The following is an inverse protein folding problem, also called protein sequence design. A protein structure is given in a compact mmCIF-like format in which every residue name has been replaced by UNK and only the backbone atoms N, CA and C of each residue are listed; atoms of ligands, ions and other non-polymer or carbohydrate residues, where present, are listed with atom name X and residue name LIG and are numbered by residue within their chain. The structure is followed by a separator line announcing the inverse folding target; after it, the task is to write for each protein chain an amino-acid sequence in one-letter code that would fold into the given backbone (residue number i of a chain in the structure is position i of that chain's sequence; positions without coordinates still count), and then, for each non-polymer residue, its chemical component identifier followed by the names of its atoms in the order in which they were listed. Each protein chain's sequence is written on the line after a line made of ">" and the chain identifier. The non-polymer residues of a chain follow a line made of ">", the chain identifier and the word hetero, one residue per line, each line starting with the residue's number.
data_IF_441878241017
#
_entry.id   IF_441878241017
#
_cell.length_a   1.000
_cell.length_b   1.000
_cell.length_c   1.000
_cell.angle_alpha   90.00
_cell.angle_beta   90.00
_cell.angle_gamma   90.00
#
_symmetry.space_group_name_H-M   'P 1'
#
loop_
_entity.id
_entity.type
_entity.pdbx_description
1 polymer ?
#
# COMPACT_ATOMS: atom_id res chain seq x y z
N UNK A 1 -14.75 -15.55 -18.19
CA UNK A 1 -14.87 -15.74 -16.77
C UNK A 1 -13.51 -15.07 -16.18
N UNK A 2 -13.19 -14.37 -15.55
CA UNK A 2 -12.61 -13.72 -14.64
C UNK A 2 -11.67 -14.30 -13.79
N UNK A 3 -10.56 -14.12 -13.47
CA UNK A 3 -10.08 -14.83 -12.48
C UNK A 3 -9.84 -14.68 -11.21
N UNK A 4 -10.91 -14.48 -10.05
CA UNK A 4 -11.12 -13.40 -9.17
C UNK A 4 -10.64 -14.62 -7.79
N UNK A 5 -11.28 -16.00 -8.32
CA UNK A 5 -10.61 -16.88 -7.22
C UNK A 5 -8.93 -16.77 -6.96
N UNK A 6 -8.23 -16.47 -8.02
CA UNK A 6 -6.42 -16.68 -8.04
C UNK A 6 -6.15 -15.24 -7.17
N UNK A 7 -6.85 -14.11 -7.43
CA UNK A 7 -6.68 -12.69 -6.38
C UNK A 7 -6.73 -12.95 -4.79
N UNK A 8 -7.61 -13.28 -4.66
CA UNK A 8 -8.59 -13.83 -2.74
C UNK A 8 -7.85 -14.75 -2.24
N UNK A 9 -7.51 -15.98 -3.24
CA UNK A 9 -6.46 -17.32 -2.53
C UNK A 9 -5.23 -16.73 -2.50
N UNK A 10 -4.73 -15.52 -3.30
CA UNK A 10 -3.78 -15.43 -3.01
C UNK A 10 -3.57 -13.84 -2.06
N UNK A 11 -4.35 -13.57 -1.89
CA UNK A 11 -4.38 -12.47 -0.60
C UNK A 11 -4.37 -13.40 0.84
N UNK A 12 -5.07 -14.17 0.56
CA UNK A 12 -5.65 -14.87 1.92
C UNK A 12 -4.19 -16.39 2.04
N UNK A 13 -3.02 -16.26 0.96
CA UNK A 13 -1.90 -17.11 1.51
C UNK A 13 -1.10 -16.60 2.05
N UNK A 14 -1.40 -17.18 3.35
CA UNK A 14 -0.22 -16.84 4.58
C UNK A 14 1.12 -17.52 4.71
N UNK A 15 1.64 -18.20 3.60
CA UNK A 15 2.46 -19.37 3.86
C UNK A 15 3.45 -18.29 3.11
N UNK A 16 3.34 -17.42 2.11
CA UNK A 16 4.43 -16.21 2.32
C UNK A 16 5.49 -16.82 1.30
N UNK A 17 5.36 -17.68 0.68
CA UNK A 17 5.88 -18.77 -0.39
C UNK A 17 6.40 -18.63 -1.55
N UNK A 18 5.52 -17.65 -2.20
CA UNK A 18 5.92 -16.07 -3.45
C UNK A 18 5.75 -15.01 -3.41
N UNK A 19 6.40 -14.31 -4.10
CA UNK A 19 6.59 -13.07 -3.73
C UNK A 19 5.25 -11.98 -4.40
N UNK A 20 4.15 -11.99 -3.78
CA UNK A 20 2.96 -11.83 -3.93
C UNK A 20 2.72 -10.28 -3.95
N UNK A 21 3.18 -9.78 -3.54
CA UNK A 21 3.46 -8.13 -2.72
C UNK A 21 3.59 -7.04 -4.03
N UNK A 22 4.18 -7.23 -4.78
CA UNK A 22 3.95 -6.43 -6.41
C UNK A 22 2.34 -6.65 -6.84
N UNK A 23 1.49 -7.81 -6.40
CA UNK A 23 0.33 -7.84 -6.71
C UNK A 23 -0.52 -7.17 -6.39
N UNK A 24 -0.10 -6.95 -4.95
CA UNK A 24 -1.35 -6.84 -4.22
C UNK A 24 -1.10 -5.08 -3.86
N UNK A 25 0.17 -4.38 -3.57
CA UNK A 25 0.09 -3.35 -3.34
C UNK A 25 -0.48 -2.16 -3.41
N UNK A 26 -1.48 -2.15 -5.21
CA UNK A 26 -2.24 -1.65 -5.66
C UNK A 26 -3.79 -1.71 -4.74
N UNK A 27 -3.85 -2.62 -4.23
CA UNK A 27 -5.12 -2.76 -3.02
C UNK A 27 -5.05 -2.60 -1.95
N UNK A 28 -3.73 -2.48 -1.40
CA UNK A 28 -3.21 -2.44 -0.33
C UNK A 28 -3.20 -0.90 -0.29
N UNK A 29 -2.68 -0.17 -1.07
CA UNK A 29 -2.86 1.53 -1.32
C UNK A 29 -4.54 1.82 -1.37
N UNK A 30 -5.20 1.45 -1.97
CA UNK A 30 -6.99 1.63 -2.37
C UNK A 30 -7.50 2.03 -0.65
N UNK A 31 -7.42 0.49 -0.16
CA UNK A 31 -7.72 0.78 1.32
C UNK A 31 -7.13 1.12 2.39
N UNK A 32 -5.96 1.62 2.09
CA UNK A 32 -5.76 2.77 2.96
C UNK A 32 -5.82 3.92 2.97
N UNK A 33 -5.88 4.66 1.54
CA UNK A 33 -6.67 5.94 1.16
C UNK A 33 -8.33 5.58 1.86
N UNK A 34 -8.74 4.58 1.65
CA UNK A 34 -10.32 4.35 2.13
C UNK A 34 -10.57 4.74 3.63
N UNK A 35 -9.11 3.88 4.85
CA UNK A 35 -9.33 4.49 5.99
C UNK A 35 -8.55 5.63 6.28
N UNK A 36 -7.76 5.86 6.02
CA UNK A 36 -7.36 7.60 6.20
C UNK A 36 -8.81 8.11 5.90
N UNK A 37 -8.81 8.22 4.48
CA UNK A 37 -10.68 9.36 4.32
C UNK A 37 -11.40 9.15 5.61
N UNK A 38 -11.56 7.66 6.06
CA UNK A 38 -12.63 7.65 7.10
C UNK A 38 -12.17 7.62 8.97
N UNK A 39 -10.75 7.81 8.81
CA UNK A 39 -10.57 8.45 9.49
C UNK A 39 -10.45 9.75 10.01
N UNK A 40 -9.78 10.75 8.86
CA UNK A 40 -10.09 12.17 9.21
C UNK A 40 -11.20 12.41 9.37
N UNK A 41 -12.67 11.73 8.70
CA UNK A 41 -14.21 12.17 8.73
C UNK A 41 -14.50 11.86 10.18
N UNK A 42 -13.76 10.83 10.74
CA UNK A 42 -13.99 10.66 12.27
C UNK A 42 -13.52 11.27 13.18
N UNK A 43 -12.51 11.96 12.72
CA UNK A 43 -11.56 13.02 13.63
C UNK A 43 -12.43 14.16 13.73
N UNK A 44 -12.63 14.68 12.71
CA UNK A 44 -13.28 15.55 12.34
C UNK A 44 -15.42 16.22 12.96
N UNK A 45 -15.12 14.84 12.59
CA UNK A 45 -16.90 14.78 13.85
C UNK A 45 -16.70 14.31 14.59
N UNK A 46 -15.13 13.92 15.58
CA UNK A 46 -14.97 14.14 17.35
C UNK A 46 -14.92 15.27 17.67
N UNK A 47 -14.18 16.35 17.01
CA UNK A 47 -13.59 17.45 17.11
C UNK A 47 -14.44 18.41 17.64
N UNK A 48 -15.62 18.50 16.50
CA UNK A 48 -17.04 19.33 16.90
C UNK A 48 -17.68 18.93 18.44
N UNK A 49 -17.16 17.86 19.28
CA UNK A 49 -17.78 17.68 20.32
C UNK A 49 -16.96 18.34 21.41
N UNK A 50 -16.03 18.80 21.11
CA UNK A 50 -14.85 19.77 21.68
C UNK A 50 -15.28 20.75 21.84
N UNK A 51 -16.11 21.28 21.00
CA UNK A 51 -16.68 22.94 20.36
C UNK A 51 -16.30 23.48 18.92
N UNK A 52 -16.89 24.66 19.07
CA UNK A 52 -17.29 25.05 17.54
C UNK A 52 -15.40 25.55 17.25
N UNK A 53 -14.63 25.66 17.78
CA UNK A 53 -13.24 26.33 17.55
C UNK A 53 -12.40 24.90 17.13
N UNK A 54 -12.34 23.95 17.65
CA UNK A 54 -11.71 22.87 17.76
C UNK A 54 -11.98 22.22 16.77
N UNK A 55 -13.36 22.23 16.39
CA UNK A 55 -14.18 21.83 14.93
C UNK A 55 -13.38 22.04 13.48
N UNK A 56 -13.95 24.00 13.60
CA UNK A 56 -13.42 24.43 12.85
C UNK A 56 -11.66 24.35 11.85
N UNK A 57 -11.06 24.42 13.27
CA UNK A 57 -9.35 23.77 13.47
C UNK A 57 -9.10 22.54 13.08
N UNK A 58 -9.81 21.68 13.01
CA UNK A 58 -9.33 20.12 12.88
C UNK A 58 -10.47 19.80 11.12
N UNK A 59 -11.11 20.46 10.70
CA UNK A 59 -11.60 20.69 9.45
C UNK A 59 -11.02 21.16 8.32
N UNK A 60 -9.91 22.11 8.82
CA UNK A 60 -8.80 22.40 7.76
C UNK A 60 -7.42 21.88 7.55
N UNK A 61 -7.30 21.24 9.42
CA UNK A 61 -5.82 20.54 9.71
C UNK A 61 -5.67 19.53 8.98
N UNK A 62 -7.18 18.54 9.34
CA UNK A 62 -7.40 17.43 8.66
C UNK A 62 -7.23 16.56 7.34
N UNK A 63 -7.63 17.35 6.65
CA UNK A 63 -7.28 16.81 5.20
C UNK A 63 -6.13 17.58 4.46
N UNK A 64 -5.23 18.23 5.16
CA UNK A 64 -3.67 18.44 4.78
C UNK A 64 -2.84 17.40 5.79
N UNK A 65 -3.57 16.95 6.75
CA UNK A 65 -2.59 15.84 7.48
C UNK A 65 -3.03 14.82 6.61
N UNK A 66 -4.32 14.49 6.61
CA UNK A 66 -4.52 12.86 5.34
C UNK A 66 -3.40 12.84 4.65
N UNK A 67 -3.78 13.86 3.59
CA UNK A 67 -2.77 14.27 2.33
C UNK A 67 -1.54 13.73 2.27
N UNK A 68 -0.87 14.86 3.27
CA UNK A 68 0.65 14.05 3.74
C UNK A 68 0.52 12.88 4.18
N UNK A 69 0.17 11.80 5.02
CA UNK A 69 -0.13 10.16 5.44
C UNK A 69 -0.11 9.86 3.81
N UNK A 70 -1.15 10.28 3.16
CA UNK A 70 -1.28 9.37 2.02
C UNK A 70 0.07 9.53 1.74
N UNK A 71 0.67 10.58 1.26
CA UNK A 71 1.99 10.58 0.33
C UNK A 71 2.66 9.40 1.05
N UNK A 72 2.87 9.44 2.20
CA UNK A 72 3.57 9.23 3.09
C UNK A 72 3.81 7.11 2.60
N UNK A 73 2.75 7.01 2.75
CA UNK A 73 2.16 5.56 2.51
C UNK A 73 2.50 5.25 1.13
N UNK A 74 2.04 6.35 0.48
CA UNK A 74 2.64 5.81 -1.03
C UNK A 74 4.30 5.65 -1.57
N UNK A 75 4.90 6.42 -0.61
CA UNK A 75 6.72 6.60 -0.84
C UNK A 75 6.79 5.31 -0.08
N UNK A 76 6.48 4.63 0.95
CA UNK A 76 6.35 4.12 1.30
C UNK A 76 6.35 2.37 0.88
N UNK A 77 5.23 2.52 -0.05
CA UNK A 77 4.65 1.26 -0.73
C UNK A 77 6.14 0.98 -2.33
N UNK A 78 5.97 2.65 -2.93
CA UNK A 78 6.94 2.32 -3.97
C UNK A 78 8.51 1.60 -3.53
N UNK A 79 8.42 2.19 -2.22
CA UNK A 79 10.44 1.58 -1.86
C UNK A 79 9.93 0.36 -1.77
N UNK A 80 8.96 -0.81 -1.52
CA UNK A 80 8.52 -1.87 -0.99
C UNK A 80 8.50 -2.30 -1.85
N UNK A 81 8.24 -1.73 -3.59
CA UNK A 81 8.19 -2.18 -4.78
C UNK A 81 9.73 -2.59 -5.33
N UNK A 82 10.04 -1.92 -4.91
CA UNK A 82 11.42 -1.57 -5.63
C UNK A 82 12.32 -2.23 -5.46
N UNK A 83 12.24 -2.95 -3.72
CA UNK A 83 13.43 -3.71 -2.97
C UNK A 83 12.64 -5.55 -3.42
N UNK A 84 11.30 -5.54 -4.09
CA UNK A 84 10.48 -6.66 -4.00
C UNK A 84 10.89 -6.95 -5.95
N UNK A 85 11.68 -5.71 -6.85
CA UNK A 85 11.85 -5.54 -8.28
C UNK A 85 13.41 -6.11 -8.43
N UNK A 86 14.01 -5.14 -7.02
CA UNK A 86 15.40 -5.77 -7.16
C UNK A 86 15.77 -7.13 -7.04
N UNK A 87 15.17 -7.63 -6.03
CA UNK A 87 15.11 -9.37 -5.66
C UNK A 87 14.69 -10.07 -6.33
N UNK A 88 13.78 -9.62 -7.58
CA UNK A 88 13.52 -10.52 -8.61
C UNK A 88 14.27 -10.32 -9.98
N UNK A 89 15.06 -9.41 -10.05
CA UNK A 89 15.43 -9.17 -11.22
C UNK A 89 17.13 -9.80 -11.02
N UNK A 90 17.47 -10.05 -9.56
CA UNK A 90 19.23 -10.71 -9.03
C UNK A 90 18.85 -11.78 -9.53
N UNK A 91 17.61 -12.57 -9.86
CA UNK A 91 17.33 -13.84 -9.65
C UNK A 91 17.62 -14.27 -11.47
N UNK A 92 16.97 -12.87 -12.06
CA UNK A 92 17.45 -13.24 -13.46
C UNK A 92 18.87 -13.32 -14.39
N UNK A 93 19.38 -12.45 -13.72
CA UNK A 93 20.65 -12.25 -13.96
C UNK A 93 21.98 -13.67 -13.50
N UNK A 94 21.16 -14.23 -12.55
CA UNK A 94 21.99 -15.40 -12.12
C UNK A 94 21.86 -16.77 -12.91
N UNK A 95 20.58 -16.56 -13.52
CA UNK A 95 20.23 -17.55 -14.14
C UNK A 95 20.35 -17.93 -15.32
N UNK A 96 20.72 -16.22 -16.13
CA UNK A 96 21.45 -15.89 -17.37
C UNK A 96 23.03 -15.93 -17.34
N UNK A 97 23.76 -16.04 -16.38
CA UNK A 97 24.83 -15.97 -16.23
C UNK A 97 25.40 -17.89 -16.22
N UNK A 98 24.38 -18.60 -15.55
CA UNK A 98 24.61 -19.64 -15.44
C UNK A 98 24.28 -20.75 -16.94
N UNK A 99 22.97 -19.88 -17.95
CA UNK A 99 23.05 -20.52 -19.50
C UNK A 99 24.29 -20.13 -19.90
N UNK A 100 24.86 -19.52 -19.98
CA UNK A 100 25.98 -18.90 -20.92
C UNK A 100 26.85 -19.57 -20.49
N UNK A 101 27.28 -20.41 -19.13
CA UNK A 101 28.27 -21.18 -18.76
C UNK A 101 28.05 -22.78 -18.90
N UNK A 102 26.90 -23.03 -19.03
CA UNK A 102 26.90 -24.67 -19.78
C UNK A 102 25.75 -24.46 -21.03
N UNK A 103 26.66 -24.43 -22.49
CA UNK A 103 25.82 -24.12 -23.70
C UNK A 103 25.27 -25.12 -24.23
#
# INVERSE_FOLDING_TARGET
>A
MANSRSFFTALFDFSFSEFITPRVVGVLYGIAIFFVGLGALSFIAASFRGGFLPGIFTLLVAPLASLLYIILIRVGLEGLMVAFRTAANTGRTADNTESLRNP
#
